data_IF_966057544239
#
_entry.id   IF_966057544239
#
_cell.length_a   1.000
_cell.length_b   1.000
_cell.length_c   1.000
_cell.angle_alpha   90.00
_cell.angle_beta   90.00
_cell.angle_gamma   90.00
#
_symmetry.space_group_name_H-M   'P 1'
#
loop_
_entity.id
_entity.type
_entity.pdbx_description
1 polymer ?
#
# COMPACT_ATOMS: atom_id res chain seq x y z
N UNK A 1 23.23 2.77 -31.56
CA UNK A 1 24.49 2.29 -30.33
C UNK A 1 23.98 2.29 -29.55
N UNK A 2 23.82 1.98 -28.27
CA UNK A 2 23.26 2.16 -26.45
C UNK A 2 24.75 2.28 -26.06
N UNK A 3 24.31 3.63 -25.28
CA UNK A 3 25.11 3.75 -24.72
C UNK A 3 25.17 4.65 -23.29
N UNK A 4 26.32 4.17 -21.86
CA UNK A 4 25.79 4.73 -20.73
C UNK A 4 25.82 6.30 -20.54
N UNK A 5 25.12 6.57 -19.97
CA UNK A 5 24.73 8.18 -19.43
C UNK A 5 25.00 8.68 -18.33
N UNK A 6 25.34 9.72 -18.10
CA UNK A 6 25.72 10.28 -16.29
C UNK A 6 24.73 11.16 -16.53
N UNK A 7 23.31 11.06 -15.33
CA UNK A 7 22.72 11.48 -15.29
C UNK A 7 22.69 11.50 -13.87
N UNK A 8 22.20 12.81 -13.24
CA UNK A 8 22.12 13.55 -12.08
C UNK A 8 20.72 12.60 -11.61
N UNK A 9 20.17 12.96 -9.83
CA UNK A 9 19.46 11.82 -9.32
C UNK A 9 18.33 12.31 -9.86
N UNK A 10 18.17 14.22 -9.94
CA UNK A 10 16.97 14.57 -10.32
C UNK A 10 16.43 13.90 -11.69
N UNK A 11 17.28 13.86 -12.69
CA UNK A 11 17.21 13.21 -14.46
C UNK A 11 17.07 11.75 -14.06
N UNK A 12 17.47 11.29 -13.13
CA UNK A 12 16.97 9.58 -12.84
C UNK A 12 15.77 9.90 -12.30
N UNK A 13 15.47 10.66 -11.03
CA UNK A 13 13.87 10.21 -11.02
C UNK A 13 12.56 10.59 -11.51
N UNK A 14 13.03 11.94 -12.59
CA UNK A 14 11.82 12.46 -13.42
C UNK A 14 12.19 11.05 -14.80
N UNK A 15 13.02 10.47 -15.10
CA UNK A 15 12.81 9.18 -15.83
C UNK A 15 11.57 8.46 -15.93
N UNK A 16 11.99 8.24 -14.08
CA UNK A 16 11.59 7.06 -13.72
C UNK A 16 10.04 7.40 -13.32
N UNK A 17 9.67 8.72 -13.21
CA UNK A 17 8.17 9.42 -12.71
C UNK A 17 7.30 9.23 -14.19
N UNK A 18 8.16 9.54 -15.57
CA UNK A 18 7.77 9.59 -16.87
C UNK A 18 7.14 8.61 -17.47
N UNK A 19 7.65 7.16 -17.08
CA UNK A 19 7.98 6.35 -17.29
C UNK A 19 6.75 5.41 -17.03
N UNK A 20 5.78 4.69 -18.44
CA UNK A 20 5.34 3.29 -17.91
C UNK A 20 5.79 2.33 -17.11
N UNK A 21 6.75 1.80 -16.97
CA UNK A 21 7.04 1.17 -15.91
C UNK A 21 8.05 2.19 -14.93
N UNK A 22 8.02 2.77 -14.48
CA UNK A 22 8.78 3.54 -13.42
C UNK A 22 7.65 3.14 -11.89
N UNK A 23 8.31 3.27 -11.11
CA UNK A 23 8.19 2.79 -9.67
C UNK A 23 8.61 3.62 -8.92
N UNK A 24 7.61 3.56 -7.60
CA UNK A 24 8.11 4.30 -6.71
C UNK A 24 9.80 3.85 -5.90
N UNK A 25 9.85 2.72 -5.99
CA UNK A 25 11.32 1.48 -5.41
C UNK A 25 12.10 1.85 -6.37
N UNK A 26 12.05 2.61 -7.41
CA UNK A 26 13.36 3.13 -8.35
C UNK A 26 13.70 4.31 -8.14
N UNK A 27 12.55 5.28 -6.95
CA UNK A 27 13.68 6.44 -7.01
C UNK A 27 14.55 6.77 -6.33
N UNK A 28 15.38 7.59 -6.26
CA UNK A 28 16.28 7.72 -5.60
C UNK A 28 16.10 8.19 -3.97
N UNK A 29 15.48 8.92 -3.93
CA UNK A 29 14.60 9.29 -2.72
C UNK A 29 14.12 7.48 -1.73
N UNK A 30 13.78 6.83 -2.17
CA UNK A 30 13.60 5.44 -1.66
C UNK A 30 14.42 4.97 -1.54
N UNK A 31 15.68 4.67 -2.02
CA UNK A 31 16.76 4.13 -1.88
C UNK A 31 17.44 4.67 -0.88
N UNK A 32 17.55 5.99 -0.03
CA UNK A 32 17.91 6.73 0.61
C UNK A 32 17.45 6.07 2.13
N UNK A 33 15.96 6.49 2.14
CA UNK A 33 15.21 5.33 3.13
C UNK A 33 15.42 4.22 3.33
N UNK A 34 16.41 3.28 2.71
CA UNK A 34 16.68 1.99 3.04
C UNK A 34 17.93 1.96 3.53
N UNK A 35 18.51 2.98 3.29
CA UNK A 35 20.02 2.98 4.43
C UNK A 35 20.00 2.81 5.86
N UNK A 36 18.84 2.97 6.39
CA UNK A 36 18.48 2.29 8.16
C UNK A 36 18.30 1.07 8.18
N UNK A 37 17.75 0.39 7.32
CA UNK A 37 17.84 -0.72 7.07
C UNK A 37 19.50 -1.77 6.58
N UNK A 38 20.17 -0.97 6.72
CA UNK A 38 21.82 -1.66 5.66
C UNK A 38 21.42 -1.73 4.46
N UNK A 39 20.81 -1.35 3.48
CA UNK A 39 21.24 -1.30 2.08
C UNK A 39 21.72 0.43 1.84
N UNK A 40 22.91 -0.07 0.48
CA UNK A 40 22.99 0.99 0.36
C UNK A 40 22.65 0.82 -1.88
N UNK A 41 22.99 2.41 -2.44
CA UNK A 41 22.47 1.64 -4.12
C UNK A 41 23.63 2.24 -4.81
N UNK A 42 23.35 1.76 -6.15
CA UNK A 42 24.35 2.41 -7.12
C UNK A 42 23.03 2.52 -8.35
N UNK A 43 23.09 3.59 -8.92
CA UNK A 43 22.15 3.61 -10.38
C UNK A 43 23.11 3.56 -11.65
N UNK A 44 22.73 3.52 -13.05
CA UNK A 44 22.87 3.97 -14.20
C UNK A 44 21.90 4.11 -14.75
N UNK A 45 22.21 4.69 -16.08
CA UNK A 45 21.27 4.95 -17.54
C UNK A 45 21.69 4.16 -18.53
N UNK A 46 21.35 3.99 -19.79
CA UNK A 46 21.51 3.64 -21.19
C UNK A 46 20.54 4.88 -22.09
N UNK A 47 21.62 5.09 -22.81
CA UNK A 47 20.73 6.11 -23.92
C UNK A 47 20.76 5.57 -25.68
N UNK A 48 20.66 6.69 -26.03
CA UNK A 48 21.05 6.49 -27.60
C UNK A 48 22.42 7.10 -28.25
N UNK A 49 22.71 6.71 -29.15
CA UNK A 49 23.83 8.16 -29.66
C UNK A 49 23.67 9.31 -29.70
N UNK A 50 22.17 9.64 -29.40
CA UNK A 50 22.06 11.15 -29.65
C UNK A 50 21.82 11.94 -28.38
N UNK A 51 22.05 10.68 -27.20
CA UNK A 51 21.50 11.28 -25.64
C UNK A 51 20.81 11.32 -25.13
N UNK A 52 19.67 10.65 -25.87
CA UNK A 52 18.15 10.54 -24.79
C UNK A 52 18.28 9.26 -24.38
N UNK A 53 17.55 9.32 -23.17
CA UNK A 53 17.80 8.43 -22.07
C UNK A 53 16.43 7.39 -22.72
N UNK A 54 16.85 5.48 -22.73
CA UNK A 54 16.37 4.59 -23.02
C UNK A 54 15.92 3.74 -21.95
N UNK A 55 16.70 4.19 -20.67
CA UNK A 55 16.28 3.13 -19.45
C UNK A 55 17.05 3.49 -18.34
N UNK A 56 16.49 3.50 -17.40
CA UNK A 56 17.84 3.72 -15.78
C UNK A 56 17.14 2.16 -14.93
N UNK A 57 18.55 2.48 -13.76
CA UNK A 57 18.01 1.09 -13.05
C UNK A 57 19.23 1.69 -11.76
N UNK A 58 18.07 1.33 -10.41
CA UNK A 58 18.22 1.62 -9.09
C UNK A 58 18.67 0.45 -8.52
N UNK A 59 19.89 0.20 -7.88
CA UNK A 59 20.15 -1.40 -7.61
C UNK A 59 20.78 -0.98 -6.03
N UNK A 60 19.64 -1.94 -5.46
CA UNK A 60 19.98 -1.75 -3.83
C UNK A 60 20.84 -2.75 -3.41
N UNK A 61 22.29 -2.46 -2.36
CA UNK A 61 22.79 -3.40 -1.77
C UNK A 61 22.66 -4.10 -0.70
N UNK A 62 22.71 -5.52 -0.25
CA UNK A 62 22.97 -5.74 1.11
C UNK A 62 24.00 -6.69 1.38
N UNK A 63 25.01 -6.43 2.29
CA UNK A 63 25.87 -6.67 2.58
C UNK A 63 25.38 -8.11 3.44
N UNK A 64 25.88 -9.57 3.20
CA UNK A 64 25.77 -10.64 3.94
C UNK A 64 26.40 -10.33 5.29
N UNK A 65 25.91 -10.99 5.97
CA UNK A 65 26.58 -10.81 7.50
C UNK A 65 27.45 -12.06 7.42
N UNK A 66 28.67 -11.41 8.33
CA UNK A 66 29.76 -12.05 7.92
C UNK A 66 30.72 -12.72 6.86
N UNK A 67 30.18 -12.42 5.83
CA UNK A 67 30.68 -12.85 4.70
C UNK A 67 31.18 -11.48 3.80
N UNK A 68 31.81 -11.45 2.83
CA UNK A 68 32.37 -10.68 2.00
C UNK A 68 31.49 -10.62 0.41
N UNK A 69 30.48 -10.55 0.78
CA UNK A 69 29.31 -10.62 0.10
C UNK A 69 28.32 -10.02 -0.07
N UNK A 70 27.94 -9.46 -1.08
CA UNK A 70 26.06 -8.80 -1.24
C UNK A 70 25.10 -9.13 -2.06
N UNK A 71 23.97 -8.96 -1.63
CA UNK A 71 22.84 -9.48 -2.66
C UNK A 71 22.40 -7.96 -3.53
N UNK A 72 22.48 -8.01 -4.72
CA UNK A 72 22.03 -7.29 -5.17
C UNK A 72 19.73 -7.36 -5.45
N UNK A 73 19.67 -6.13 -5.03
CA UNK A 73 17.99 -5.98 -5.82
C UNK A 73 17.81 -5.11 -6.53
N UNK A 74 16.97 -5.01 -7.68
CA UNK A 74 16.56 -4.18 -8.40
C UNK A 74 14.92 -4.12 -8.65
N UNK A 75 14.70 -3.53 -7.31
CA UNK A 75 13.22 -3.36 -7.41
C UNK A 75 12.64 -3.06 -8.44
N UNK A 76 11.10 -3.93 -8.72
CA UNK A 76 10.53 -3.42 -10.02
C UNK A 76 11.53 -3.82 -11.60
N UNK A 77 12.35 -4.25 -11.30
CA UNK A 77 13.22 -4.08 -12.48
C UNK A 77 13.65 -3.09 -12.98
N UNK A 78 14.15 -3.13 -14.13
CA UNK A 78 14.83 -2.37 -14.89
C UNK A 78 13.63 -1.43 -15.12
N UNK A 79 13.87 -0.13 -15.81
CA UNK A 79 12.84 1.14 -15.86
C UNK A 79 13.64 0.99 -17.23
N UNK A 80 12.63 0.63 -18.43
CA UNK A 80 12.65 0.36 -19.75
C UNK A 80 11.68 -0.38 -20.66
N UNK A 81 11.76 -0.14 -22.32
CA UNK A 81 10.94 -1.11 -22.78
C UNK A 81 11.42 -2.31 -22.82
N UNK A 82 10.95 -3.47 -22.36
CA UNK A 82 10.77 -4.74 -22.43
C UNK A 82 10.69 -5.59 -23.37
N UNK A 83 10.25 -4.50 -23.91
CA UNK A 83 9.71 -5.33 -25.58
C UNK A 83 11.26 -5.06 -26.67
N UNK A 84 12.03 -4.06 -26.37
CA UNK A 84 13.54 -3.87 -26.68
C UNK A 84 14.70 -4.71 -26.42
N UNK A 85 14.48 -6.14 -26.96
CA UNK A 85 15.75 -7.36 -26.17
C UNK A 85 17.31 -6.26 -26.15
N UNK A 86 17.62 -5.76 -26.97
CA UNK A 86 18.86 -4.97 -26.94
C UNK A 86 18.97 -4.56 -26.07
N UNK A 87 18.42 -3.74 -25.64
CA UNK A 87 17.91 -2.43 -24.33
C UNK A 87 18.30 -3.33 -22.86
N UNK A 88 17.69 -4.53 -22.68
CA UNK A 88 17.36 -5.05 -21.82
C UNK A 88 18.26 -6.36 -21.56
N UNK A 89 19.20 -6.52 -22.28
CA UNK A 89 20.48 -7.49 -22.28
C UNK A 89 21.70 -6.28 -22.23
N UNK A 90 21.55 -5.03 -22.84
CA UNK A 90 22.09 -3.94 -22.49
C UNK A 90 22.22 -3.74 -21.12
N UNK A 91 20.95 -3.28 -20.60
CA UNK A 91 21.04 -3.41 -19.36
C UNK A 91 21.50 -3.81 -18.04
N UNK A 92 21.15 -5.59 -18.74
CA UNK A 92 21.87 -6.38 -17.80
C UNK A 92 23.36 -6.70 -18.20
N UNK A 93 23.82 -6.41 -18.97
CA UNK A 93 25.39 -6.34 -18.69
C UNK A 93 25.70 -5.27 -17.88
N UNK A 94 25.51 -4.25 -17.48
CA UNK A 94 25.88 -2.92 -16.77
C UNK A 94 25.46 -3.18 -15.73
N UNK A 95 24.00 -3.74 -15.44
CA UNK A 95 23.70 -4.65 -13.93
C UNK A 95 24.72 -5.57 -13.06
N UNK A 96 25.17 -6.56 -14.57
CA UNK A 96 25.88 -7.25 -13.80
C UNK A 96 27.74 -6.57 -13.65
N UNK A 97 27.88 -5.88 -14.66
CA UNK A 97 29.34 -5.07 -13.82
C UNK A 97 29.09 -4.87 -12.74
N UNK A 98 28.72 -3.61 -12.35
CA UNK A 98 28.34 -3.17 -11.29
C UNK A 98 27.96 -4.35 -9.92
N UNK A 99 27.46 -5.19 -10.14
CA UNK A 99 27.16 -5.96 -8.93
C UNK A 99 28.10 -7.45 -8.81
N UNK A 100 29.01 -7.38 -10.17
CA UNK A 100 30.53 -8.22 -9.56
C UNK A 100 31.43 -7.00 -8.93
N UNK A 101 31.31 -5.82 -9.18
CA UNK A 101 32.01 -5.16 -8.36
C UNK A 101 31.36 -4.60 -6.76
N UNK A 102 30.82 -4.94 -6.66
CA UNK A 102 29.44 -4.95 -5.52
C UNK A 102 30.03 -5.92 -4.83
N UNK A 103 30.51 -7.82 -5.29
CA UNK A 103 30.52 -8.70 -4.79
C UNK A 103 29.38 -9.16 -4.62
N UNK A 104 28.19 -8.96 -5.66
CA UNK A 104 26.94 -9.76 -5.43
C UNK A 104 27.19 -11.06 -5.53
N UNK A 105 26.59 -12.03 -4.90
CA UNK A 105 25.95 -13.46 -4.82
C UNK A 105 25.29 -13.68 -6.15
N UNK A 106 23.84 -12.81 -6.14
CA UNK A 106 22.80 -12.94 -7.18
C UNK A 106 22.43 -11.38 -7.23
N UNK A 107 21.42 -11.20 -8.41
CA UNK A 107 20.85 -9.95 -8.75
C UNK A 107 19.29 -10.92 -8.93
N UNK A 108 18.61 -9.90 -7.98
CA UNK A 108 16.86 -10.07 -7.73
C UNK A 108 15.74 -9.17 -8.27
N UNK A 109 15.15 -9.19 -9.67
CA UNK A 109 14.43 -8.49 -9.79
C UNK A 109 12.91 -9.03 -10.07
N UNK A 110 11.91 -8.14 -9.76
CA UNK A 110 10.77 -8.18 -9.78
C UNK A 110 10.05 -7.57 -10.68
N UNK A 111 9.87 -7.20 -12.12
CA UNK A 111 9.46 -6.61 -12.82
C UNK A 111 8.31 -6.22 -12.41
N UNK A 112 7.24 -4.65 -12.60
CA UNK A 112 6.84 -4.06 -12.34
C UNK A 112 5.70 -4.32 -13.92
N UNK A 113 5.93 -5.60 -14.24
CA UNK A 113 4.98 -5.72 -15.63
C UNK A 113 4.15 -7.05 -15.60
N UNK A 114 2.68 -6.52 -16.04
CA UNK A 114 1.37 -7.24 -16.19
C UNK A 114 1.80 -8.46 -16.94
N UNK A 115 1.47 -9.54 -16.30
CA UNK A 115 1.46 -10.95 -16.86
C UNK A 115 0.47 -11.00 -18.45
N UNK A 116 -0.94 -10.41 -18.39
CA UNK A 116 -1.22 -10.61 -19.17
C UNK A 116 -0.70 -10.04 -20.68
N UNK A 117 0.12 -8.55 -20.53
CA UNK A 117 0.97 -8.27 -21.96
C UNK A 117 1.99 -8.40 -22.12
N UNK A 118 2.78 -9.42 -20.99
CA UNK A 118 4.49 -9.53 -20.99
C UNK A 118 4.60 -10.47 -20.57
N UNK A 119 3.87 -11.86 -20.95
CA UNK A 119 4.06 -13.35 -20.77
C UNK A 119 5.74 -13.27 -21.13
N UNK A 120 5.79 -13.22 -22.04
CA UNK A 120 6.64 -13.33 -23.27
C UNK A 120 8.16 -12.89 -22.81
N UNK A 121 8.08 -11.56 -22.09
CA UNK A 121 9.30 -11.44 -21.23
C UNK A 121 9.20 -12.62 -19.93
N UNK A 122 8.61 -13.58 -19.49
CA UNK A 122 9.29 -14.28 -18.69
C UNK A 122 10.29 -15.76 -19.35
N UNK A 123 10.08 -15.90 -21.04
CA UNK A 123 11.13 -16.93 -21.55
C UNK A 123 12.12 -15.86 -22.35
N UNK A 124 11.92 -14.40 -22.31
CA UNK A 124 12.85 -13.79 -22.53
C UNK A 124 13.85 -13.87 -21.92
N UNK A 125 13.72 -13.56 -20.45
CA UNK A 125 14.66 -13.18 -19.51
C UNK A 125 15.09 -14.55 -19.30
N UNK A 126 14.91 -15.65 -19.00
CA UNK A 126 14.99 -16.75 -18.66
C UNK A 126 15.64 -17.29 -20.07
N UNK A 127 15.68 -16.97 -21.15
CA UNK A 127 17.57 -16.70 -21.98
C UNK A 127 18.08 -16.57 -22.11
N UNK A 128 18.18 -15.40 -21.38
CA UNK A 128 19.24 -14.58 -21.13
C UNK A 128 20.08 -14.52 -19.74
N UNK A 129 19.05 -15.45 -18.76
CA UNK A 129 20.29 -16.34 -17.87
C UNK A 129 19.74 -16.01 -16.51
N UNK A 130 18.48 -15.15 -16.60
CA UNK A 130 17.73 -15.52 -15.37
C UNK A 130 16.86 -16.65 -14.88
N UNK A 131 16.76 -16.37 -13.81
CA UNK A 131 15.84 -17.95 -12.92
C UNK A 131 14.32 -17.42 -12.88
N UNK A 132 13.55 -17.67 -13.05
CA UNK A 132 12.17 -17.76 -12.66
C UNK A 132 11.47 -18.39 -11.47
N UNK A 133 10.91 -17.67 -10.73
CA UNK A 133 10.84 -18.17 -9.35
C UNK A 133 9.28 -18.60 -8.95
N UNK A 134 8.73 -18.72 -10.14
CA UNK A 134 7.51 -19.26 -10.61
C UNK A 134 6.21 -18.06 -10.13
N UNK A 135 4.89 -18.45 -10.72
CA UNK A 135 4.09 -17.20 -10.41
C UNK A 135 2.67 -17.70 -9.07
N UNK A 136 3.86 -17.50 -7.82
CA UNK A 136 3.36 -17.58 -7.02
C UNK A 136 2.12 -16.61 -6.03
N UNK A 137 1.53 -17.07 -5.40
CA UNK A 137 0.17 -16.47 -4.55
C UNK A 137 0.77 -14.38 -4.10
N UNK A 138 -0.01 -13.74 -4.17
CA UNK A 138 0.43 -12.51 -4.16
C UNK A 138 0.85 -12.24 -2.55
N UNK A 139 0.05 -12.89 -1.66
CA UNK A 139 0.54 -13.07 -0.44
C UNK A 139 1.55 -14.21 0.22
N UNK A 140 2.37 -15.09 -0.95
CA UNK A 140 3.02 -15.75 -0.36
C UNK A 140 4.39 -15.10 0.33
N UNK A 141 4.76 -16.00 1.53
CA UNK A 141 5.74 -15.49 2.20
C UNK A 141 7.22 -15.52 1.61
N UNK A 142 7.55 -16.14 0.62
CA UNK A 142 8.46 -16.36 -0.39
C UNK A 142 8.86 -15.12 -1.58
N UNK A 143 7.26 -14.53 -1.47
CA UNK A 143 7.91 -13.01 -2.14
C UNK A 143 8.29 -12.34 -1.99
N UNK A 144 9.53 -11.51 -2.35
CA UNK A 144 10.22 -10.03 -1.79
C UNK A 144 9.13 -8.99 -2.17
N UNK A 145 8.03 -8.73 -2.96
CA UNK A 145 7.16 -7.71 -3.19
C UNK A 145 5.90 -8.65 -3.58
N UNK A 146 4.70 -7.79 -2.89
CA UNK A 146 3.65 -8.92 -3.84
C UNK A 146 3.37 -9.08 -5.61
N UNK A 147 3.23 -10.34 -5.88
CA UNK A 147 3.11 -10.20 -7.60
C UNK A 147 1.44 -10.07 -7.97
N UNK A 148 0.82 -9.78 -7.09
CA UNK A 148 -0.97 -10.00 -7.27
C UNK A 148 -1.28 -8.24 -6.18
N UNK A 149 -1.79 -7.48 -6.66
CA UNK A 149 -2.16 -6.14 -6.31
C UNK A 149 -3.33 -5.60 -6.57
N UNK A 150 -3.80 -4.97 -5.96
CA UNK A 150 -5.62 -4.35 -6.38
C UNK A 150 -5.20 -2.62 -6.54
N UNK A 151 -5.64 -2.93 -7.92
CA UNK A 151 -5.48 -1.16 -8.40
C UNK A 151 -6.80 -1.00 -8.72
N UNK A 152 -7.17 0.37 -8.37
CA UNK A 152 -8.26 1.63 -8.73
C UNK A 152 -7.75 2.29 -9.87
N UNK A 153 -8.24 2.73 -10.79
CA UNK A 153 -8.24 3.43 -11.62
C UNK A 153 -8.98 4.62 -10.64
N UNK A 154 -7.98 5.92 -10.98
CA UNK A 154 -8.81 7.13 -10.30
C UNK A 154 -8.48 8.47 -10.75
N UNK A 155 -8.29 8.29 -12.00
CA UNK A 155 -8.27 9.86 -13.41
C UNK A 155 -9.69 9.75 -14.00
N UNK A 156 -10.33 10.31 -12.88
CA UNK A 156 -12.01 10.38 -13.15
C UNK A 156 -11.90 11.50 -12.13
N UNK A 157 -13.67 12.42 -12.27
CA UNK A 157 -14.15 13.41 -11.67
C UNK A 157 -14.67 12.77 -10.19
N UNK A 158 -14.93 13.59 -9.26
CA UNK A 158 -15.39 12.93 -7.87
C UNK A 158 -16.17 12.05 -8.16
N UNK A 159 -17.36 12.72 -8.88
CA UNK A 159 -18.61 11.74 -8.96
C UNK A 159 -18.31 10.54 -9.73
N UNK A 160 -17.95 10.61 -10.76
CA UNK A 160 -17.36 9.38 -11.50
C UNK A 160 -16.53 8.24 -10.30
N UNK A 161 -15.52 8.90 -9.94
CA UNK A 161 -14.73 7.97 -8.59
C UNK A 161 -15.74 7.38 -7.96
N UNK A 162 -16.02 8.18 -7.41
CA UNK A 162 -17.59 7.80 -5.96
C UNK A 162 -18.15 6.38 -6.51
N UNK A 163 -18.58 6.41 -8.11
CA UNK A 163 -19.62 6.05 -8.83
C UNK A 163 -19.00 4.48 -9.36
N UNK A 164 -17.57 4.41 -9.20
CA UNK A 164 -16.72 3.25 -9.42
C UNK A 164 -16.69 1.89 -8.43
N UNK A 165 -17.24 2.49 -7.03
CA UNK A 165 -17.32 1.86 -6.12
C UNK A 165 -18.25 0.97 -5.66
N UNK A 166 -18.21 0.02 -5.12
CA UNK A 166 -19.46 -1.10 -4.67
C UNK A 166 -20.24 -0.20 -4.01
N UNK A 167 -21.51 -0.59 -4.33
CA UNK A 167 -23.05 0.47 -3.72
C UNK A 167 -22.92 0.22 -2.25
N UNK A 168 -22.51 -0.34 -2.08
CA UNK A 168 -22.36 -0.31 -0.14
C UNK A 168 -21.33 0.62 0.03
N UNK A 169 -20.10 0.39 -0.47
CA UNK A 169 -18.70 1.12 -0.13
C UNK A 169 -19.19 2.77 -0.42
N UNK A 170 -19.94 3.10 -1.44
CA UNK A 170 -20.29 4.62 -1.74
C UNK A 170 -21.18 5.08 -0.47
N UNK A 171 -21.77 4.06 -0.09
CA UNK A 171 -22.79 4.49 1.20
C UNK A 171 -22.05 4.54 2.54
N UNK A 172 -21.23 4.11 3.04
CA UNK A 172 -20.32 3.80 3.81
C UNK A 172 -19.65 5.20 3.45
N UNK A 173 -18.89 5.51 2.58
CA UNK A 173 -18.17 6.90 2.45
C UNK A 173 -18.84 8.21 2.38
N UNK A 174 -20.13 7.54 2.05
CA UNK A 174 -20.92 9.30 2.20
C UNK A 174 -21.78 9.25 3.95
N UNK A 175 -22.10 8.49 4.75
CA UNK A 175 -22.22 8.14 5.69
C UNK A 175 -21.37 8.33 6.73
N UNK A 176 -19.84 8.06 6.35
CA UNK A 176 -18.50 8.47 7.11
C UNK A 176 -18.03 10.25 7.15
N UNK A 177 -18.49 10.48 5.59
CA UNK A 177 -18.15 11.92 5.49
C UNK A 177 -19.35 13.04 6.49
N UNK A 178 -20.80 12.57 6.42
CA UNK A 178 -21.84 12.89 7.40
C UNK A 178 -21.76 12.98 8.50
N UNK A 179 -20.65 11.79 8.95
CA UNK A 179 -20.56 11.47 10.07
C UNK A 179 -19.48 12.34 11.17
N UNK A 180 -18.89 13.48 10.77
CA UNK A 180 -18.33 14.49 11.58
C UNK A 180 -16.63 13.73 11.42
N UNK A 181 -16.41 12.88 10.46
CA UNK A 181 -15.07 12.40 10.49
C UNK A 181 -14.58 13.47 9.10
N UNK A 182 -13.06 13.85 10.06
CA UNK A 182 -12.54 14.77 8.96
C UNK A 182 -10.76 14.17 8.87
N UNK A 183 -10.22 14.28 7.25
CA UNK A 183 -9.49 13.59 6.99
C UNK A 183 -8.53 14.84 6.93
N UNK A 184 -7.35 15.20 7.15
CA UNK A 184 -6.19 15.78 6.77
C UNK A 184 -4.71 15.15 6.43
N UNK A 185 -4.18 16.05 5.86
CA UNK A 185 -2.90 15.92 5.73
C UNK A 185 -1.97 16.29 7.25
N UNK A 186 -1.05 15.24 7.39
CA UNK A 186 -0.55 15.80 8.98
C UNK A 186 0.82 15.81 8.80
N UNK A 187 1.59 16.28 9.96
CA UNK A 187 3.05 16.90 9.79
C UNK A 187 3.69 15.62 10.11
N UNK A 188 5.49 15.80 10.26
CA UNK A 188 6.22 14.98 11.12
C UNK A 188 6.21 14.23 12.41
N UNK A 189 5.49 15.39 12.86
CA UNK A 189 5.67 15.32 14.28
C UNK A 189 4.28 14.61 14.58
N UNK A 190 3.64 14.10 13.92
CA UNK A 190 1.92 13.14 13.76
C UNK A 190 2.35 11.96 13.95
N UNK A 191 3.25 11.54 12.79
CA UNK A 191 4.05 10.01 13.24
C UNK A 191 4.07 9.62 14.18
N UNK A 192 4.29 10.35 15.35
CA UNK A 192 3.71 9.37 16.67
C UNK A 192 2.61 8.82 16.83
N UNK A 193 1.54 9.60 16.61
CA UNK A 193 0.07 8.93 16.84
C UNK A 193 0.01 8.01 15.67
N UNK A 194 0.65 8.24 14.37
CA UNK A 194 0.48 6.94 13.24
C UNK A 194 1.11 5.31 13.67
N UNK A 195 2.38 5.76 14.30
CA UNK A 195 2.98 4.70 15.17
C UNK A 195 1.87 4.05 15.92
N UNK A 196 1.26 4.80 16.68
CA UNK A 196 0.63 4.30 18.14
C UNK A 196 -0.48 3.75 17.19
N UNK A 197 -1.35 3.88 16.46
CA UNK A 197 -2.11 3.29 15.44
C UNK A 197 -1.92 2.02 15.27
N UNK A 198 -0.56 2.25 14.22
CA UNK A 198 0.14 0.81 13.52
C UNK A 198 0.59 -0.32 15.02
N UNK A 199 0.71 -0.06 15.96
CA UNK A 199 0.48 -1.00 16.92
C UNK A 199 -0.77 -1.30 17.64
N UNK A 200 -1.34 -0.57 18.01
CA UNK A 200 -2.92 -1.25 18.09
C UNK A 200 -3.12 -1.92 16.80
N UNK A 201 -3.40 -2.15 15.53
CA UNK A 201 -3.49 -2.81 14.27
C UNK A 201 -2.75 -3.68 14.13
N UNK A 202 -1.59 -3.84 14.40
CA UNK A 202 -0.42 -4.94 14.46
C UNK A 202 -0.78 -6.17 15.56
N UNK A 203 -1.32 -5.18 16.88
CA UNK A 203 -1.62 -6.41 18.02
C UNK A 203 -3.14 -7.01 17.54
N UNK A 204 -3.83 -6.15 16.79
CA UNK A 204 -5.32 -6.66 16.36
C UNK A 204 -5.08 -7.78 15.31
N UNK A 205 -4.12 -7.62 14.19
CA UNK A 205 -4.09 -8.17 12.73
C UNK A 205 -3.40 -9.27 13.13
N UNK A 206 -2.05 -9.15 13.96
CA UNK A 206 -1.26 -10.38 14.47
C UNK A 206 0.00 -10.29 13.48
N UNK A 207 0.45 -9.11 13.35
CA UNK A 207 1.48 -8.63 12.49
C UNK A 207 2.54 -7.71 13.23
N UNK A 208 4.01 -8.12 13.12
CA UNK A 208 4.90 -7.17 13.70
C UNK A 208 4.94 -5.63 12.78
N UNK A 209 4.68 -5.08 13.89
CA UNK A 209 4.76 -3.20 13.07
C UNK A 209 6.69 -2.79 12.76
N UNK A 210 6.61 -1.87 12.36
CA UNK A 210 8.07 -0.81 12.15
C UNK A 210 8.03 0.25 13.19
N UNK A 211 9.04 0.50 13.74
CA UNK A 211 8.98 1.77 14.75
C UNK A 211 9.43 3.21 14.44
N UNK A 212 9.11 3.76 15.14
CA UNK A 212 8.80 5.37 14.85
C UNK A 212 10.35 5.65 13.87
N UNK A 213 11.26 5.34 14.39
CA UNK A 213 12.72 5.54 13.50
C UNK A 213 12.59 5.36 11.97
N UNK A 214 12.04 4.13 11.76
CA UNK A 214 11.69 3.78 10.35
C UNK A 214 10.64 4.51 9.51
N UNK A 215 9.67 4.73 10.16
CA UNK A 215 8.56 5.95 9.81
C UNK A 215 9.30 7.34 9.51
N UNK A 216 9.30 7.63 10.39
CA UNK A 216 10.61 8.57 10.69
C UNK A 216 11.59 8.81 9.31
N UNK A 217 12.44 7.62 8.76
CA UNK A 217 13.29 7.84 7.65
C UNK A 217 12.49 7.92 6.23
N UNK A 218 11.09 7.32 6.47
CA UNK A 218 10.52 7.33 5.36
C UNK A 218 10.15 8.02 4.72
N UNK A 219 9.11 9.43 5.72
CA UNK A 219 8.91 10.51 5.56
C UNK A 219 9.78 11.47 5.15
N UNK A 220 10.90 11.66 6.00
CA UNK A 220 12.09 12.44 5.61
C UNK A 220 12.66 12.24 4.63
N UNK A 221 12.41 11.40 3.56
CA UNK A 221 13.54 11.35 2.44
C UNK A 221 12.13 11.41 1.29
N UNK A 222 11.08 10.80 1.57
CA UNK A 222 10.15 11.29 0.73
C UNK A 222 9.08 12.05 0.70
N UNK A 223 8.89 13.07 1.60
CA UNK A 223 7.60 13.93 1.90
C UNK A 223 8.04 15.11 1.09
N UNK A 224 9.65 15.54 1.15
CA UNK A 224 10.01 17.12 1.02
C UNK A 224 9.37 17.15 -0.93
N UNK A 225 9.77 16.12 -1.70
CA UNK A 225 9.90 16.00 -2.70
C UNK A 225 9.25 15.45 -3.45
N UNK A 226 7.32 15.43 -2.36
CA UNK A 226 6.04 15.35 -2.93
C UNK A 226 5.51 13.68 -2.69
N UNK A 227 6.75 12.45 -2.69
CA UNK A 227 6.64 11.12 -2.97
C UNK A 227 5.78 10.89 -2.00
N UNK A 228 5.70 11.26 -0.59
CA UNK A 228 4.55 10.80 0.53
C UNK A 228 3.92 11.88 1.04
N UNK A 229 2.97 11.24 1.91
CA UNK A 229 2.33 12.00 2.63
C UNK A 229 1.43 11.78 4.07
N UNK A 230 1.67 11.99 5.19
CA UNK A 230 0.90 11.14 5.98
C UNK A 230 -0.60 11.99 6.39
N UNK A 231 -1.71 10.79 6.03
CA UNK A 231 -3.13 11.28 6.37
C UNK A 231 -3.44 10.56 7.59
N UNK A 232 -4.44 11.30 8.51
CA UNK A 232 -4.84 11.19 9.26
C UNK A 232 -6.40 11.46 9.56
N UNK A 233 -7.35 10.83 10.50
CA UNK A 233 -8.74 10.98 10.45
C UNK A 233 -9.08 11.18 11.52
N UNK A 234 -9.85 12.29 12.00
CA UNK A 234 -10.19 12.61 13.38
C UNK A 234 -11.87 12.65 13.51
N UNK A 235 -12.01 12.13 14.28
CA UNK A 235 -13.80 11.91 14.41
C UNK A 235 -13.68 13.78 15.37
N UNK A 236 -14.70 14.76 15.16
CA UNK A 236 -15.26 15.57 15.70
C UNK A 236 -16.32 15.49 16.26
N UNK A 237 -15.94 15.26 18.08
CA UNK A 237 -17.84 15.25 18.06
C UNK A 237 -18.37 16.09 18.52
N UNK A 238 -18.22 17.28 18.37
CA UNK A 238 -19.15 18.81 18.35
C UNK A 238 -19.83 18.77 16.60
N UNK A 239 -19.18 18.44 15.43
CA UNK A 239 -19.46 17.96 14.38
C UNK A 239 -20.42 16.76 13.89
N UNK A 240 -20.27 16.26 15.07
CA UNK A 240 -21.09 14.86 14.90
C UNK A 240 -22.47 15.75 15.62
N UNK A 241 -22.72 15.82 16.69
CA UNK A 241 -23.66 16.49 17.41
C UNK A 241 -24.50 17.97 16.16
N UNK A 242 -23.90 18.59 15.86
CA UNK A 242 -24.51 19.86 15.03
C UNK A 242 -24.88 18.98 14.08
N UNK A 243 -24.55 17.63 13.05
CA UNK A 243 -25.65 17.02 12.28
C UNK A 243 -26.46 16.17 12.97
N UNK A 244 -26.42 15.25 13.91
CA UNK A 244 -27.04 14.64 14.35
C UNK A 244 -28.57 15.63 15.16
N UNK A 245 -28.48 17.23 15.32
CA UNK A 245 -29.18 17.56 15.70
C UNK A 245 -30.62 18.10 14.31
N UNK A 246 -29.64 18.31 13.24
CA UNK A 246 -29.96 18.44 12.14
C UNK A 246 -30.97 17.59 11.48
N UNK A 247 -30.51 15.97 11.80
CA UNK A 247 -31.30 15.23 11.67
C UNK A 247 -32.47 14.43 12.20
N UNK A 248 -32.49 15.21 13.53
CA UNK A 248 -33.40 15.14 14.76
C UNK A 248 -34.80 16.11 14.41
N UNK A 249 -34.22 17.11 14.05
CA UNK A 249 -35.15 18.26 13.58
C UNK A 249 -36.14 17.98 12.11
N UNK A 250 -35.18 17.15 11.58
CA UNK A 250 -36.01 16.70 10.37
C UNK A 250 -36.82 15.62 10.59
N UNK A 251 -36.41 14.69 11.16
CA UNK A 251 -37.74 13.41 11.77
C UNK A 251 -39.09 13.99 12.34
N UNK A 252 -38.28 14.36 13.18
CA UNK A 252 -39.52 15.34 14.42
C UNK A 252 -40.37 15.93 13.07
N UNK A 253 -40.18 17.25 11.95
CA UNK A 253 -41.28 17.57 10.95
C UNK A 253 -42.10 16.85 10.27
N UNK A 254 -41.03 15.41 10.00
CA UNK A 254 -42.30 14.54 9.01
C UNK A 254 -42.87 13.35 10.08
N UNK A 255 -42.38 13.61 11.30
CA UNK A 255 -43.41 13.20 12.18
C UNK A 255 -44.92 14.04 12.49
N UNK A 256 -44.81 15.31 12.77
CA UNK A 256 -45.40 16.12 13.11
C UNK A 256 -46.45 16.10 11.32
N UNK A 257 -45.99 15.91 10.42
CA UNK A 257 -47.07 15.83 8.93
C UNK A 257 -47.11 14.56 8.52
N UNK A 258 -46.57 13.26 9.33
CA UNK A 258 -46.75 12.17 9.38
C UNK A 258 -48.51 11.82 9.94
N UNK A 259 -48.70 12.66 11.05
CA UNK A 259 -49.41 12.55 12.27
C UNK A 259 -50.47 13.41 11.47
N UNK A 260 -50.41 14.39 10.76
CA UNK A 260 -51.68 15.53 10.15
C UNK A 260 -52.42 14.36 8.97
N UNK A 261 -52.27 13.45 8.56
CA UNK A 261 -52.82 12.19 7.26
C UNK A 261 -53.51 11.80 7.58
N UNK A 262 -54.15 11.51 6.68
CA UNK A 262 -55.45 10.38 7.02
C UNK A 262 -55.36 8.85 7.34
N UNK A 263 -56.19 8.74 8.73
CA UNK A 263 -55.78 7.40 9.00
C UNK A 263 -55.57 6.13 8.32
N UNK A 264 -55.05 5.07 8.26
CA UNK A 264 -54.25 3.94 7.61
C UNK A 264 -53.49 3.27 7.73
N UNK A 265 -53.16 2.17 7.45
CA UNK A 265 -52.29 1.52 7.93
C UNK A 265 -50.63 2.21 7.52
N UNK A 266 -50.23 2.62 6.41
CA UNK A 266 -49.53 3.43 5.65
C UNK A 266 -49.13 4.63 6.70
N UNK A 267 -50.21 5.53 7.01
CA UNK A 267 -50.00 6.04 8.12
C UNK A 267 -48.90 5.44 9.91
N UNK A 268 -49.82 5.10 9.90
CA UNK A 268 -49.10 4.00 11.23
C UNK A 268 -47.69 3.33 11.31
N UNK A 269 -47.81 3.12 10.09
CA UNK A 269 -45.91 2.00 9.43
C UNK A 269 -45.26 3.48 9.36
N UNK A 270 -45.41 4.69 9.10
CA UNK A 270 -44.65 5.74 8.64
C UNK A 270 -44.03 6.61 10.31
N UNK A 271 -45.36 6.48 10.74
CA UNK A 271 -45.22 7.29 12.15
C UNK A 271 -44.23 6.14 13.18
N UNK A 272 -44.36 4.68 12.98
CA UNK A 272 -43.67 4.15 13.77
C UNK A 272 -42.00 3.86 13.30
N UNK A 273 -41.99 3.54 11.70
CA UNK A 273 -40.79 4.01 11.09
C UNK A 273 -39.66 5.39 11.74
N UNK A 274 -40.61 6.33 11.92
CA UNK A 274 -40.12 7.68 11.81
C UNK A 274 -39.83 8.06 13.52
N UNK A 275 -40.36 6.98 14.28
CA UNK A 275 -40.47 7.25 15.57
C UNK A 275 -39.51 6.22 16.33
N UNK A 276 -39.44 5.09 15.60
CA UNK A 276 -37.87 4.15 15.66
C UNK A 276 -36.71 4.85 15.55
N UNK A 277 -36.67 5.99 14.12
CA UNK A 277 -35.43 6.86 14.03
C UNK A 277 -35.17 7.34 14.69
N UNK A 278 -35.95 8.18 15.17
CA UNK A 278 -36.06 9.28 16.48
C UNK A 278 -35.31 8.92 17.35
N UNK A 279 -35.61 7.65 18.12
CA UNK A 279 -35.25 6.94 19.50
C UNK A 279 -33.95 7.00 19.09
N UNK A 280 -33.83 5.65 17.65
CA UNK A 280 -31.94 6.09 17.10
C UNK A 280 -31.15 7.19 17.28
N UNK A 281 -31.64 7.98 16.69
CA UNK A 281 -30.76 9.13 17.15
C UNK A 281 -30.37 9.74 18.32
N UNK A 282 -31.60 9.98 18.79
CA UNK A 282 -30.95 10.02 20.56
C UNK A 282 -30.62 9.60 21.16
N UNK A 283 -30.15 7.72 20.77
CA UNK A 283 -29.17 7.15 21.52
C UNK A 283 -27.65 7.74 20.81
N UNK A 284 -27.49 8.01 19.45
CA UNK A 284 -26.73 8.49 19.00
C UNK A 284 -25.71 9.64 19.58
N UNK A 285 -26.66 11.00 19.84
CA UNK A 285 -26.98 11.90 20.52
C UNK A 285 -26.16 12.01 21.97
N UNK A 286 -26.63 10.81 22.54
CA UNK A 286 -25.84 10.78 24.39
C UNK A 286 -24.56 10.12 23.85
N UNK A 287 -24.63 9.20 22.88
CA UNK A 287 -22.94 8.85 22.52
C UNK A 287 -22.05 9.57 22.55
N UNK A 288 -22.30 10.67 21.70
CA UNK A 288 -21.89 11.56 21.34
C UNK A 288 -21.31 12.64 22.20
N UNK A 289 -22.18 12.72 23.08
CA UNK A 289 -21.97 13.63 24.14
C UNK A 289 -21.06 13.18 24.78
N UNK A 290 -20.81 12.01 25.18
CA UNK A 290 -20.09 11.06 26.57
C UNK A 290 -18.60 10.45 25.65
N UNK A 291 -18.77 10.94 24.16
CA UNK A 291 -17.28 11.20 23.62
C UNK A 291 -17.14 12.78 23.71
N UNK A 292 -17.68 13.33 23.30
CA UNK A 292 -17.57 15.38 23.64
C UNK A 292 -16.37 15.57 24.83
N UNK A 293 -16.87 14.49 25.97
CA UNK A 293 -16.75 14.66 27.21
C UNK A 293 -15.18 14.05 27.29
N UNK A 294 -14.88 12.95 27.02
CA UNK A 294 -13.66 12.55 26.77
C UNK A 294 -12.88 13.19 25.89
N UNK A 295 -12.95 13.67 24.74
CA UNK A 295 -12.31 13.76 23.58
C UNK A 295 -13.08 15.11 23.02
N UNK A 296 -12.87 16.58 24.02
CA UNK A 296 -13.44 17.81 23.16
C UNK A 296 -12.89 17.62 22.33
N UNK A 297 -11.28 17.77 21.90
CA UNK A 297 -11.06 18.75 20.95
C UNK A 297 -10.70 17.74 19.68
N UNK A 298 -11.60 16.27 19.77
CA UNK A 298 -11.60 15.24 18.79
C UNK A 298 -10.52 14.33 19.24
N UNK A 299 -11.35 12.74 17.91
CA UNK A 299 -10.17 11.71 18.13
C UNK A 299 -9.70 11.27 16.94
N UNK A 300 -8.45 10.63 17.34
CA UNK A 300 -7.66 10.07 15.93
C UNK A 300 -8.25 8.38 16.08
N UNK A 301 -9.15 8.40 14.65
CA UNK A 301 -9.50 6.77 14.67
C UNK A 301 -8.60 6.44 13.59
N UNK A 302 -8.13 6.82 12.72
CA UNK A 302 -7.05 5.85 11.72
C UNK A 302 -5.77 7.09 11.10
N UNK A 303 -5.45 6.19 10.13
CA UNK A 303 -4.04 6.99 9.89
C UNK A 303 -3.53 5.93 8.45
N UNK A 304 -2.83 7.12 7.39
CA UNK A 304 -2.47 5.91 6.32
C UNK A 304 -1.05 6.95 6.16
N UNK A 305 0.17 6.02 5.24
CA UNK A 305 0.85 7.03 4.54
C UNK A 305 0.73 6.76 2.84
N UNK A 306 0.43 7.75 2.38
CA UNK A 306 0.22 7.38 0.64
C UNK A 306 1.48 7.55 0.48
N UNK A 307 1.81 7.04 -0.42
CA UNK A 307 3.12 7.66 -1.36
C UNK A 307 2.85 7.32 -2.76
N UNK A 308 3.66 8.26 -4.16
CA UNK A 308 3.36 8.78 -5.24
C UNK A 308 4.55 8.95 -6.04
N UNK A 309 4.68 8.47 -6.92
CA UNK A 309 5.84 8.21 -8.36
C UNK A 309 5.10 8.40 -9.22
N UNK A 310 5.66 9.93 -10.56
CA UNK A 310 4.79 9.69 -11.62
C UNK A 310 3.08 9.35 -11.19
N UNK A 311 2.51 9.00 -12.34
CA UNK A 311 1.16 8.34 -12.92
C UNK A 311 0.53 7.02 -11.27
N UNK A 312 1.75 6.58 -10.59
CA UNK A 312 1.31 5.81 -9.50
C UNK A 312 1.09 6.20 -8.27
N UNK A 313 0.25 6.21 -7.28
CA UNK A 313 -0.06 6.08 -6.12
C UNK A 313 -0.01 4.94 -5.15
N UNK A 314 0.38 4.62 -3.78
CA UNK A 314 0.46 3.84 -3.32
C UNK A 314 -0.23 4.02 -1.92
N UNK A 315 -1.34 2.79 -1.39
CA UNK A 315 -1.53 2.70 0.17
C UNK A 315 -0.60 1.98 0.36
N UNK A 316 0.37 2.46 1.02
CA UNK A 316 1.38 2.25 1.83
C UNK A 316 1.74 1.33 2.89
N UNK A 317 1.42 2.08 3.79
CA UNK A 317 1.07 1.86 5.36
C UNK A 317 -0.70 2.60 5.69
N UNK A 318 -1.89 1.44 6.41
CA UNK A 318 -2.53 1.85 7.08
C UNK A 318 -2.57 1.39 8.40
N UNK A 319 -3.21 2.05 9.03
CA UNK A 319 -3.76 1.74 10.50
C UNK A 319 -4.52 2.70 10.85
N UNK A 320 -5.42 1.36 12.37
CA UNK A 320 -6.83 2.43 12.47
C UNK A 320 -7.00 1.96 14.01
N UNK A 321 -7.70 2.80 14.82
CA UNK A 321 -8.36 1.89 16.51
C UNK A 321 -9.19 1.39 15.85
N UNK A 322 -9.69 0.36 16.81
CA UNK A 322 -10.56 -0.27 17.31
C UNK A 322 -11.94 0.27 17.87
N UNK A 323 -11.14 1.60 18.48
CA UNK A 323 -12.18 3.09 19.37
C UNK A 323 -12.99 3.43 17.95
N UNK A 324 -14.77 3.56 18.00
CA UNK A 324 -15.45 4.21 17.09
C UNK A 324 -15.70 3.87 15.03
N UNK A 325 -15.23 2.49 15.60
CA UNK A 325 -15.24 2.47 14.08
C UNK A 325 -16.80 2.02 13.10
N UNK A 326 -17.75 2.70 14.10
CA UNK A 326 -18.79 2.81 12.84
C UNK A 326 -18.91 3.69 12.44
N UNK A 327 -17.67 4.91 13.18
CA UNK A 327 -17.64 5.97 12.04
C UNK A 327 -17.29 6.08 11.02
N UNK A 328 -16.62 4.80 10.30
CA UNK A 328 -15.91 4.20 9.00
C UNK A 328 -14.93 5.48 8.90
N UNK A 329 -14.18 5.83 9.44
CA UNK A 329 -12.65 6.71 9.19
C UNK A 329 -12.10 6.38 8.32
N UNK A 330 -11.36 4.53 7.93
CA UNK A 330 -10.78 4.42 6.65
C UNK A 330 -11.77 4.39 5.39
N UNK A 331 -13.09 4.87 5.21
CA UNK A 331 -13.52 5.08 4.19
C UNK A 331 -13.55 6.17 3.61
N UNK A 332 -13.39 7.40 4.71
CA UNK A 332 -13.67 8.92 4.28
C UNK A 332 -11.62 8.95 3.56
N UNK A 333 -10.99 8.20 4.45
CA UNK A 333 -9.44 8.12 4.26
C UNK A 333 -9.40 7.77 2.79
N UNK A 334 -9.51 6.65 2.75
CA UNK A 334 -9.58 6.44 1.47
C UNK A 334 -10.32 7.12 0.22
N UNK A 335 -11.23 7.76 0.24
CA UNK A 335 -11.92 8.42 -0.78
C UNK A 335 -10.84 9.36 -1.03
N UNK A 336 -10.97 10.23 0.35
CA UNK A 336 -9.99 11.67 -0.15
C UNK A 336 -8.91 11.19 -0.34
N UNK A 337 -8.01 10.31 0.17
CA UNK A 337 -6.49 10.19 -0.45
C UNK A 337 -6.35 9.74 -2.07
N UNK A 338 -7.76 9.45 -2.18
CA UNK A 338 -7.34 8.82 -4.11
C UNK A 338 -8.08 10.38 -4.93
N UNK A 339 -8.44 11.21 -3.97
CA UNK A 339 -8.50 12.52 -4.94
C UNK A 339 -7.52 13.03 -4.30
N UNK A 340 -6.94 13.57 -3.46
CA UNK A 340 -5.30 13.72 -3.39
C UNK A 340 -3.83 13.26 -4.94
N UNK A 341 -4.01 12.16 -4.34
CA UNK A 341 -3.52 11.14 -5.42
C UNK A 341 -4.02 11.88 -6.57
N UNK A 342 -5.03 11.69 -7.67
CA UNK A 342 -5.63 11.71 -8.66
C UNK A 342 -5.18 13.82 -8.78
N UNK A 343 -5.11 14.56 -7.54
CA UNK A 343 -5.51 16.00 -7.85
C UNK A 343 -3.78 16.23 -8.08
N UNK A 344 -2.77 15.59 -7.78
CA UNK A 344 -1.22 15.67 -8.07
C UNK A 344 -0.71 14.30 -9.39
N UNK A 345 -1.33 14.37 -10.04
CA UNK A 345 -1.61 13.40 -11.24
C UNK A 345 -1.22 12.12 -11.41
N UNK A 346 -1.58 11.49 -9.87
CA UNK A 346 -1.71 9.98 -10.21
C UNK A 346 -2.97 9.57 -10.78
N UNK A 347 -2.85 8.54 -12.03
CA UNK A 347 -3.93 7.61 -13.18
C UNK A 347 -4.47 6.76 -11.60
N UNK A 348 -3.76 5.90 -11.06
CA UNK A 348 -3.89 4.52 -10.40
C UNK A 348 -3.60 4.41 -9.24
N UNK A 349 -4.71 3.90 -8.31
CA UNK A 349 -4.02 3.92 -6.85
C UNK A 349 -3.87 2.29 -6.18
N UNK A 350 -3.19 1.73 -5.79
CA UNK A 350 -2.44 0.66 -5.78
C UNK A 350 -2.97 0.15 -4.02
N UNK A 351 -3.61 -0.65 -3.71
CA UNK A 351 -4.10 -0.86 -2.54
C UNK A 351 -2.76 -2.15 -2.13
N UNK A 352 -1.89 -2.34 -2.31
CA UNK A 352 -1.13 -3.54 -2.38
C UNK A 352 -1.70 -4.79 -2.54
N UNK A 353 -0.31 -5.18 -1.94
CA UNK A 353 -0.90 -6.97 -1.93
C UNK A 353 -2.32 -7.39 -1.58
N UNK A 354 -2.60 -8.65 -2.61
CA UNK A 354 -3.89 -9.71 -2.41
C UNK A 354 -3.38 -10.86 -2.37
N UNK A 355 -4.27 -11.97 -1.58
CA UNK A 355 -4.55 -13.46 -2.20
C UNK A 355 -5.64 -12.74 -3.18
N UNK A 356 -5.79 -13.35 -4.11
CA UNK A 356 -7.04 -13.37 -5.55
C UNK A 356 -7.98 -14.96 -4.80
N UNK A 357 -9.01 -13.95 -4.79
CA UNK A 357 -10.54 -14.57 -4.32
C UNK A 357 -9.97 -15.59 -3.03
N UNK A 358 -9.59 -15.41 -2.10
CA UNK A 358 -9.30 -16.17 -1.16
C UNK A 358 -10.85 -17.02 -0.66
N UNK A 359 -10.90 -18.08 -0.38
CA UNK A 359 -11.62 -18.75 0.45
C UNK A 359 -12.14 -17.73 1.84
N UNK A 360 -13.48 -17.99 2.33
CA UNK A 360 -14.24 -17.33 3.94
C UNK A 360 -13.42 -17.24 4.72
N UNK A 361 -13.06 -18.50 5.05
CA UNK A 361 -11.96 -18.92 6.22
C UNK A 361 -10.54 -18.60 6.08
N UNK A 362 -10.29 -18.13 5.24
CA UNK A 362 -8.67 -17.78 4.51
C UNK A 362 -8.56 -16.23 6.06
N UNK A 363 -7.42 -16.16 6.43
CA UNK A 363 -7.04 -14.88 7.32
C UNK A 363 -6.76 -13.76 6.16
N UNK A 364 -6.80 -14.08 4.50
CA UNK A 364 -6.77 -12.50 3.78
C UNK A 364 -8.04 -12.70 3.17
N UNK A 365 -9.32 -13.31 3.67
CA UNK A 365 -10.37 -12.63 2.96
C UNK A 365 -10.65 -11.38 2.85
N UNK A 366 -10.96 -10.95 4.46
CA UNK A 366 -11.21 -9.70 5.48
C UNK A 366 -10.63 -8.94 4.13
N UNK A 367 -9.27 -8.63 4.30
CA UNK A 367 -7.81 -7.88 3.66
C UNK A 367 -8.48 -7.79 2.31
N UNK A 368 -8.75 -8.70 1.19
CA UNK A 368 -9.45 -9.10 -0.46
C UNK A 368 -10.98 -8.25 -0.26
N UNK A 369 -11.48 -8.02 0.33
CA UNK A 369 -12.52 -7.64 0.77
C UNK A 369 -12.66 -6.21 0.93
N UNK A 370 -12.10 -5.44 1.48
CA UNK A 370 -11.35 -4.63 1.89
C UNK A 370 -11.19 -3.64 0.53
N UNK A 371 -10.40 -4.50 0.00
CA UNK A 371 -9.95 -3.36 -0.66
C UNK A 371 -10.77 -3.96 -2.45
N UNK A 372 -11.56 -5.28 -2.31
CA UNK A 372 -12.47 -4.83 -3.85
C UNK A 372 -13.34 -4.09 -3.77
N UNK A 373 -14.03 -3.77 -2.60
CA UNK A 373 -15.04 -2.45 -2.66
C UNK A 373 -15.04 -0.94 -3.24
N UNK A 374 -13.78 -1.00 -3.61
CA UNK A 374 -13.34 0.68 -4.09
C UNK A 374 -12.78 0.35 -5.86
N UNK A 375 -13.73 -0.36 -6.36
CA UNK A 375 -13.58 -0.71 -7.74
C UNK A 375 -12.33 -0.99 -8.78
N UNK A 376 -11.71 -1.68 -7.46
CA UNK A 376 -10.42 -2.24 -7.71
C UNK A 376 -10.34 -3.37 -9.47
N UNK A 377 -9.25 -3.64 -9.67
CA UNK A 377 -8.99 -4.79 -10.21
C UNK A 377 -7.60 -5.64 -9.71
N UNK A 378 -7.80 -6.42 -10.07
CA UNK A 378 -6.43 -7.36 -9.84
C UNK A 378 -5.14 -7.11 -11.04
N UNK A 379 -4.39 -6.40 -10.52
CA UNK A 379 -2.54 -6.54 -11.41
C UNK A 379 -2.34 -7.73 -10.95
N UNK A 380 -2.01 -8.50 -11.91
CA UNK A 380 -0.79 -9.45 -11.92
C UNK A 380 0.35 -9.28 -12.34
N UNK A 381 1.48 -9.46 -11.70
CA UNK A 381 2.71 -9.27 -12.35
C UNK A 381 3.45 -10.81 -12.93
N UNK A 382 4.87 -10.43 -13.64
CA UNK A 382 5.38 -11.86 -13.96
C UNK A 382 6.13 -12.34 -12.93
N UNK A 383 6.29 -11.67 -11.90
CA UNK A 383 7.05 -12.49 -10.91
C UNK A 383 8.31 -12.03 -10.67
N UNK A 384 8.83 -13.12 -9.95
CA UNK A 384 10.46 -12.36 -9.57
C UNK A 384 11.64 -13.93 -10.20
N UNK A 385 12.52 -13.20 -10.30
CA UNK A 385 13.59 -13.44 -11.25
C UNK A 385 14.96 -13.55 -10.68
N UNK A 386 15.89 -14.72 -10.53
CA UNK A 386 17.25 -14.50 -9.69
C UNK A 386 18.09 -14.45 -11.02
N UNK A 387 19.32 -13.78 -11.15
CA UNK A 387 20.30 -13.79 -11.91
C UNK A 387 21.49 -14.49 -11.34
N UNK A 388 21.77 -15.59 -11.27
CA UNK A 388 23.15 -15.93 -10.35
C UNK A 388 24.27 -15.64 -10.65
N UNK A 389 24.90 -15.19 -9.88
CA UNK A 389 26.37 -14.74 -10.33
C UNK A 389 27.28 -16.23 -9.05
N UNK A 390 27.03 -16.36 -8.45
CA UNK A 390 28.18 -16.86 -7.31
C UNK A 390 26.99 -18.40 -6.98
N UNK A 391 27.29 -19.24 -7.61
CA UNK A 391 26.27 -20.49 -7.00
C UNK A 391 26.41 -20.86 -5.91
N UNK A 392 28.14 -21.28 -4.93
CA UNK A 392 27.95 -21.73 -3.44
C UNK A 392 27.17 -20.86 -3.27
N UNK A 393 27.67 -19.26 -3.13
CA UNK A 393 27.00 -18.90 -2.01
C UNK A 393 25.13 -18.90 -2.15
N UNK A 394 24.66 -18.21 -3.27
CA UNK A 394 23.37 -18.43 -3.69
C UNK A 394 22.75 -19.67 -2.94
N UNK A 395 23.25 -20.88 -3.77
CA UNK A 395 22.53 -22.19 -2.27
C UNK A 395 22.75 -22.06 -1.26
N UNK A 396 23.93 -21.50 -0.51
CA UNK A 396 23.73 -21.34 1.07
C UNK A 396 22.49 -19.89 0.97
N UNK A 397 22.96 -19.06 0.71
CA UNK A 397 21.85 -18.03 1.01
C UNK A 397 20.47 -18.16 0.94
N UNK A 398 19.56 -18.91 -0.61
CA UNK A 398 18.56 -18.68 -0.27
C UNK A 398 18.19 -20.31 0.05
N UNK A 399 19.00 -21.17 0.08
CA UNK A 399 18.82 -22.31 0.54
C UNK A 399 18.89 -23.24 2.01
N UNK A 400 20.47 -23.00 2.03
CA UNK A 400 20.72 -23.15 3.45
C UNK A 400 20.25 -22.60 4.84
N UNK A 401 20.55 -21.28 4.15
CA UNK A 401 19.94 -20.57 5.57
C UNK A 401 18.35 -20.60 6.18
N UNK A 402 18.00 -20.88 5.13
CA UNK A 402 16.50 -20.63 5.17
C UNK A 402 15.75 -22.10 6.07
N UNK A 403 16.62 -23.29 5.54
CA UNK A 403 16.31 -24.60 5.69
C UNK A 403 16.79 -24.76 7.54
N UNK A 404 18.02 -23.74 8.19
CA UNK A 404 18.52 -24.03 9.11
C UNK A 404 17.29 -23.13 10.15
N UNK A 405 17.28 -22.12 9.77
CA UNK A 405 15.88 -21.12 10.33
C UNK A 405 14.89 -22.14 10.82
N UNK A 406 14.45 -22.78 9.45
CA UNK A 406 13.07 -23.89 9.56
C UNK A 406 13.51 -24.39 10.82
N UNK A 407 14.48 -25.47 10.74
CA UNK A 407 15.02 -26.48 11.35
C UNK A 407 15.10 -25.93 12.73
N UNK A 408 15.59 -24.85 13.37
CA UNK A 408 15.54 -24.11 14.58
C UNK A 408 14.05 -23.66 15.09
N UNK A 409 13.66 -23.36 14.27
CA UNK A 409 12.13 -23.23 14.44
C UNK A 409 11.24 -24.24 14.94
N UNK A 410 11.98 -25.56 14.43
CA UNK A 410 10.96 -26.57 14.50
C UNK A 410 11.19 -27.59 16.06
N UNK A 411 12.64 -27.15 15.87
CA UNK A 411 13.39 -27.76 17.40
C UNK A 411 12.79 -26.77 18.38
N UNK A 412 12.31 -25.42 18.41
CA UNK A 412 12.48 -24.52 19.61
C UNK A 412 10.72 -25.16 19.81
N UNK A 413 9.78 -25.30 19.02
CA UNK A 413 8.70 -25.62 18.89
C UNK A 413 7.99 -26.99 19.69
N UNK A 414 8.98 -28.02 19.39
CA UNK A 414 9.36 -29.29 19.92
C UNK A 414 9.75 -29.07 21.64
N UNK A 415 11.09 -28.12 21.78
CA UNK A 415 11.28 -28.49 23.14
C UNK A 415 10.13 -27.71 23.93
N UNK A 416 9.54 -26.52 23.39
CA UNK A 416 8.46 -25.66 24.17
C UNK A 416 7.15 -26.72 24.61
N UNK A 417 6.87 -27.37 23.56
CA UNK A 417 5.65 -28.79 23.78
C UNK A 417 6.28 -30.32 24.65
N UNK A 418 7.20 -30.42 24.88
CA UNK A 418 7.56 -31.20 25.65
C UNK A 418 8.56 -30.44 27.09
N UNK A 419 8.63 -29.12 27.19
CA UNK A 419 8.11 -28.26 28.73
C UNK A 419 6.73 -28.25 28.82
N UNK A 420 5.76 -28.09 28.55
CA UNK A 420 4.29 -27.95 28.43
C UNK A 420 3.61 -29.21 29.33
N UNK A 421 4.41 -30.19 28.86
CA UNK A 421 4.07 -31.80 28.94
C UNK A 421 4.86 -32.52 30.29
N UNK A 422 5.62 -31.30 30.82
CA UNK A 422 6.41 -31.92 32.71
C UNK A 422 5.60 -30.71 33.11
#
# INVERSE_FOLDING_TARGET
MLKLLNLTEDEHDQFVESHPHGDLLQLTDWAQSKHLTGWYSRRFAVGNEAGETLGVALLLFKKVPKLNHTLCYISRGFVCDYHDPLLVEFMLKEALNIARDEKAYAIKIDPDLPLETHRDTIEFLESIGFRHRGLKDGMSKDNIQPRQTMVASIDKDDKALLQSFERNNRTKVRNAIRRGTRVYRAEREDLKTFVTLMKETGQRDGFLTRDITYFESLYDNLHDNGHMELFLVKLMPTEVAASLEVDMEKVERDLEKAMKKKDGSKKENQIKDLSNRKEKLGKQQQEIEEISKRHPEGVILSGALLAQAGHKAYYLYGASSDQYREYLPNHHMQYEMMKYARDNGARTYDFGGVSVSPPEDSPHFGLWQFKKVWGTQVSEKVGEFDYVIHRPFYTLAEVGVPMFQKGKVKLNQTLKALKERR
#
